data_IF_684826987366
#
_entry.id   IF_684826987366
#
_cell.length_a   1.000
_cell.length_b   1.000
_cell.length_c   1.000
_cell.angle_alpha   90.00
_cell.angle_beta   90.00
_cell.angle_gamma   90.00
#
_symmetry.space_group_name_H-M   'P 1'
#
loop_
_entity.id
_entity.type
_entity.pdbx_description
1 polymer ?
#
# COMPACT_ATOMS: atom_id res chain seq x y z
N UNK A 1 -12.71 9.61 -5.14
CA UNK A 1 -13.68 9.28 -4.15
C UNK A 1 -12.68 8.71 -3.42
N UNK A 2 -12.40 8.44 -2.31
CA UNK A 2 -11.94 7.28 -1.26
C UNK A 2 -12.47 6.28 -1.81
N UNK A 3 -12.03 5.22 -1.22
CA UNK A 3 -12.45 3.76 -1.63
C UNK A 3 -12.75 3.55 -0.52
N UNK A 4 -14.09 2.83 0.11
CA UNK A 4 -14.31 2.60 1.62
C UNK A 4 -13.99 0.98 2.18
N UNK A 5 -13.25 0.16 0.98
CA UNK A 5 -12.48 -0.79 1.88
C UNK A 5 -10.70 -0.36 1.94
N UNK A 6 -10.83 0.36 1.42
CA UNK A 6 -9.21 0.89 1.78
C UNK A 6 -8.87 1.32 2.95
N UNK A 7 -7.82 0.40 3.70
CA UNK A 7 -7.10 1.50 5.08
C UNK A 7 -5.98 1.84 4.52
N UNK A 8 -6.47 3.24 4.49
CA UNK A 8 -4.30 3.57 4.94
C UNK A 8 -3.91 3.75 5.43
N UNK A 9 -2.41 3.05 5.94
CA UNK A 9 -1.76 2.61 6.51
C UNK A 9 -0.63 4.27 7.08
N UNK A 10 -0.22 4.58 6.17
CA UNK A 10 0.21 5.80 5.82
C UNK A 10 0.10 7.12 6.26
N UNK A 11 0.11 8.17 7.30
CA UNK A 11 -0.35 8.82 7.28
C UNK A 11 -0.40 9.96 6.19
N UNK A 12 -1.63 10.69 6.14
CA UNK A 12 -1.81 11.38 5.25
C UNK A 12 -0.83 13.01 5.16
N UNK A 13 -0.39 13.37 5.71
CA UNK A 13 0.56 14.63 5.68
C UNK A 13 2.03 14.39 4.72
N UNK A 14 1.67 14.84 3.81
CA UNK A 14 3.51 15.00 3.19
C UNK A 14 4.42 14.91 4.29
N UNK A 15 4.48 16.12 5.14
CA UNK A 15 5.72 15.72 6.16
C UNK A 15 5.61 14.63 6.77
N UNK A 16 4.91 13.64 6.75
CA UNK A 16 5.37 12.43 7.49
C UNK A 16 5.02 11.33 6.72
N UNK A 17 5.52 11.69 5.44
CA UNK A 17 5.89 10.43 4.28
C UNK A 17 6.54 10.53 3.74
N UNK A 18 7.11 9.30 3.24
CA UNK A 18 8.54 9.47 2.66
C UNK A 18 8.62 8.81 1.35
N UNK A 19 7.69 8.82 0.42
CA UNK A 19 7.98 7.80 -0.64
C UNK A 19 7.36 6.57 -1.24
N UNK A 20 6.83 6.18 0.56
CA UNK A 20 6.27 5.34 0.27
C UNK A 20 4.64 5.30 0.94
N UNK A 21 3.59 4.42 0.52
CA UNK A 21 2.53 3.81 0.41
C UNK A 21 2.05 2.85 0.96
N UNK A 22 1.76 2.81 1.96
CA UNK A 22 1.14 1.32 2.52
C UNK A 22 -0.34 1.16 2.59
N UNK A 23 -0.85 0.68 2.54
CA UNK A 23 -2.66 0.33 2.63
C UNK A 23 -2.86 -1.01 2.61
N UNK A 24 -3.87 -1.58 3.64
CA UNK A 24 -4.53 -2.80 3.22
C UNK A 24 -6.01 -2.77 2.73
N UNK A 25 -6.64 -4.10 2.84
CA UNK A 25 -8.19 -4.11 2.50
C UNK A 25 -8.91 -4.72 2.99
N UNK A 26 -10.07 -4.22 4.10
CA UNK A 26 -11.06 -4.44 4.34
C UNK A 26 -11.68 -6.22 4.23
N UNK A 27 -11.24 -7.35 4.58
CA UNK A 27 -11.45 -9.13 4.51
C UNK A 27 -10.72 -9.36 3.20
N UNK A 28 -9.52 -8.87 2.92
CA UNK A 28 -8.87 -9.30 2.25
C UNK A 28 -6.92 -9.89 3.17
N UNK A 29 -6.25 -10.75 2.87
CA UNK A 29 -4.99 -10.83 2.84
C UNK A 29 -4.41 -9.75 2.21
N UNK A 30 -3.59 -9.35 2.80
CA UNK A 30 -2.24 -8.27 1.89
C UNK A 30 -1.29 -9.11 1.15
N UNK A 31 -1.21 -10.19 1.58
CA UNK A 31 -0.27 -11.11 -0.10
C UNK A 31 -0.80 -11.70 -0.91
N UNK A 32 -2.64 -12.01 -0.77
CA UNK A 32 -3.18 -11.78 -2.18
C UNK A 32 -3.46 -10.72 -2.84
N UNK A 33 -3.82 -9.96 -2.07
CA UNK A 33 -4.30 -8.29 -3.10
C UNK A 33 -2.38 -7.88 -3.81
N UNK A 34 -1.07 -8.33 -3.34
CA UNK A 34 0.21 -8.12 -3.83
C UNK A 34 0.22 -9.08 -4.93
N UNK A 35 0.33 -10.28 -4.79
CA UNK A 35 0.15 -10.96 -5.95
C UNK A 35 -0.67 -10.66 -6.94
N UNK A 36 -1.87 -10.44 -6.62
CA UNK A 36 -3.14 -10.15 -7.66
C UNK A 36 -2.66 -8.98 -8.37
N UNK A 37 -1.62 -7.75 -7.36
CA UNK A 37 -1.21 -6.58 -8.03
C UNK A 37 0.01 -6.54 -9.01
N UNK A 38 0.88 -7.74 -8.92
CA UNK A 38 1.71 -8.13 -9.26
C UNK A 38 1.21 -9.07 -10.90
N UNK A 39 0.11 -9.92 -10.75
CA UNK A 39 -0.36 -10.38 -12.41
C UNK A 39 -0.79 -9.31 -13.28
N UNK A 40 -1.21 -8.08 -12.53
CA UNK A 40 -1.31 -6.77 -13.02
C UNK A 40 -0.26 -6.14 -13.15
N UNK A 41 0.77 -6.26 -13.47
CA UNK A 41 2.27 -5.78 -14.08
C UNK A 41 2.56 -4.71 -12.94
N UNK A 42 2.07 -4.90 -11.63
CA UNK A 42 2.52 -3.32 -10.30
C UNK A 42 3.61 -4.18 -9.76
N UNK A 43 4.55 -3.06 -10.13
CA UNK A 43 5.87 -4.00 -8.61
C UNK A 43 5.10 -3.44 -7.22
N UNK A 44 4.54 -4.38 -6.34
CA UNK A 44 4.31 -4.12 -5.01
C UNK A 44 4.58 -5.64 -4.36
N UNK A 45 4.96 -4.87 -2.69
CA UNK A 45 5.79 -5.62 -1.97
C UNK A 45 4.44 -6.15 -1.33
N UNK A 46 4.01 -7.27 -0.38
CA UNK A 46 3.42 -7.49 1.26
C UNK A 46 4.51 -7.95 2.22
N UNK A 47 3.97 -7.04 3.36
CA UNK A 47 4.97 -6.87 4.26
C UNK A 47 4.19 -7.13 5.42
N UNK A 48 4.20 -8.03 6.89
CA UNK A 48 3.45 -7.85 7.88
C UNK A 48 5.32 -7.58 9.75
N UNK A 49 4.51 -6.38 9.54
CA UNK A 49 5.80 -5.68 10.61
C UNK A 49 4.51 -4.96 11.71
N UNK A 50 5.48 -4.45 12.52
CA UNK A 50 4.74 -3.93 13.81
C UNK A 50 3.26 -2.97 13.74
N UNK A 51 2.81 -3.02 12.38
CA UNK A 51 1.48 -2.50 11.93
C UNK A 51 0.78 -3.66 11.20
N UNK A 52 0.98 -4.74 11.78
CA UNK A 52 0.51 -5.86 10.97
C UNK A 52 0.64 -6.33 9.17
N UNK A 53 0.03 -7.12 8.70
CA UNK A 53 0.19 -7.08 7.09
C UNK A 53 -0.47 -5.85 5.96
N UNK A 54 0.28 -5.69 5.44
CA UNK A 54 0.01 -4.37 4.66
C UNK A 54 0.45 -4.61 3.15
N UNK A 55 0.17 -3.99 2.28
CA UNK A 55 0.83 -3.29 0.60
C UNK A 55 1.28 -2.97 0.88
N UNK A 56 2.70 -2.83 0.33
CA UNK A 56 3.70 -1.23 0.15
C UNK A 56 3.53 -1.20 -1.55
N UNK A 57 3.24 0.00 -1.40
CA UNK A 57 4.22 0.68 -3.07
C UNK A 57 4.84 1.99 -2.92
N UNK A 58 5.93 2.19 -3.85
CA UNK A 58 6.57 3.10 -3.35
C UNK A 58 6.51 4.05 -4.94
N UNK A 59 6.32 5.52 -4.84
CA UNK A 59 6.03 5.84 -5.34
C UNK A 59 7.44 7.06 -6.01
N UNK A 60 7.72 6.97 -6.70
CA UNK A 60 9.34 7.35 -7.10
C UNK A 60 8.89 8.75 -6.98
N UNK A 61 9.95 9.99 -6.12
CA UNK A 61 9.35 10.98 -6.61
C UNK A 61 9.88 12.13 -7.43
N UNK A 62 10.15 11.29 -8.11
CA UNK A 62 11.32 11.65 -9.75
C UNK A 62 10.09 12.08 -11.28
N UNK A 63 9.01 11.71 -10.79
CA UNK A 63 7.33 12.04 -11.89
C UNK A 63 6.70 12.86 -11.39
N UNK A 64 7.09 13.78 -10.23
CA UNK A 64 5.88 14.81 -10.48
C UNK A 64 6.96 16.35 -10.51
#
# INVERSE_FOLDING_TARGET
KAQPNVELVTPMDPALSAGFSFFRLKGQESDEVAAWLMKQRMVVDAVSRDVGPVVRTAHPRWLQ
#
